data_IF_501195176925
#
_entry.id   IF_501195176925
#
_cell.length_a   1.000
_cell.length_b   1.000
_cell.length_c   1.000
_cell.angle_alpha   90.00
_cell.angle_beta   90.00
_cell.angle_gamma   90.00
#
_symmetry.space_group_name_H-M   'P 1'
#
loop_
_entity.id
_entity.type
_entity.pdbx_description
1 polymer ?
#
# COMPACT_ATOMS: atom_id res chain seq x y z
N UNK A 1 10.77 15.92 -12.53
CA UNK A 1 10.63 14.15 -12.56
C UNK A 1 9.96 13.48 -13.48
N UNK A 2 9.34 12.40 -14.01
CA UNK A 2 8.73 12.30 -14.95
C UNK A 2 7.30 11.46 -13.82
N UNK A 3 7.58 11.78 -12.55
CA UNK A 3 6.93 11.43 -11.53
C UNK A 3 5.47 12.65 -11.47
N UNK A 4 6.51 13.67 -11.60
CA UNK A 4 5.88 14.61 -11.12
C UNK A 4 4.50 15.06 -12.76
N UNK A 5 5.29 15.20 -14.27
CA UNK A 5 4.14 14.61 -15.24
C UNK A 5 3.30 13.54 -15.11
N UNK A 6 3.55 12.64 -14.49
CA UNK A 6 2.25 11.74 -14.09
C UNK A 6 1.10 12.26 -13.11
N UNK A 7 1.69 12.97 -12.48
CA UNK A 7 0.75 13.56 -11.53
C UNK A 7 0.15 14.85 -11.99
N UNK A 8 0.63 15.73 -13.10
CA UNK A 8 -0.17 16.64 -13.74
C UNK A 8 -1.05 16.13 -14.63
N UNK A 9 -0.75 15.17 -15.41
CA UNK A 9 -1.27 14.71 -16.30
C UNK A 9 -2.55 13.50 -16.18
N UNK A 10 -2.53 13.15 -15.35
CA UNK A 10 -3.50 11.78 -14.70
C UNK A 10 -4.36 13.62 -13.72
N UNK A 11 -3.88 14.40 -13.72
CA UNK A 11 -4.47 15.59 -13.12
C UNK A 11 -4.96 14.95 -11.46
N UNK A 12 -4.11 14.06 -10.83
CA UNK A 12 -3.69 14.00 -9.54
C UNK A 12 -3.30 15.20 -8.28
N UNK A 13 -4.64 15.22 -6.93
CA UNK A 13 -4.73 16.48 -6.07
C UNK A 13 -4.23 15.85 -4.97
N UNK A 14 -4.39 14.82 -5.04
CA UNK A 14 -4.31 13.74 -3.67
C UNK A 14 -2.99 13.08 -3.56
N UNK A 15 -2.27 13.14 -2.61
CA UNK A 15 -0.87 11.94 -2.29
C UNK A 15 -1.16 11.53 -1.20
N UNK A 16 -1.27 10.31 -1.13
CA UNK A 16 -0.54 9.47 0.12
C UNK A 16 0.83 9.45 0.48
N UNK A 17 1.24 9.94 1.46
CA UNK A 17 3.14 10.26 0.90
C UNK A 17 3.70 9.35 2.69
N UNK A 18 4.49 8.06 2.61
CA UNK A 18 4.80 7.52 3.03
C UNK A 18 5.78 8.20 4.05
N UNK A 19 5.89 8.96 4.92
CA UNK A 19 6.34 10.06 5.81
C UNK A 19 7.89 9.17 6.74
N UNK A 20 7.56 8.19 7.40
CA UNK A 20 8.21 7.19 8.27
C UNK A 20 7.86 5.98 8.13
N UNK A 21 8.79 4.89 8.47
CA UNK A 21 8.47 3.82 9.72
C UNK A 21 8.25 3.73 11.54
N UNK A 22 7.71 3.33 12.04
CA UNK A 22 7.92 2.83 13.31
C UNK A 22 8.53 1.40 13.93
N UNK A 23 9.55 1.06 14.21
CA UNK A 23 10.02 0.27 14.19
C UNK A 23 10.10 -0.07 15.93
N UNK A 24 10.02 -1.20 16.52
CA UNK A 24 10.51 -1.69 17.77
C UNK A 24 11.71 -2.36 18.20
N UNK A 25 11.88 -1.74 19.21
CA UNK A 25 13.26 -2.66 19.74
C UNK A 25 13.36 -3.34 21.03
N UNK A 26 13.69 -4.05 21.45
CA UNK A 26 13.63 -4.06 23.23
C UNK A 26 14.70 -3.30 24.25
N UNK A 27 16.02 -3.07 23.41
CA UNK A 27 16.77 -2.03 24.26
C UNK A 27 16.47 -0.54 23.81
N UNK A 28 16.19 -0.30 22.44
CA UNK A 28 15.80 1.16 22.60
C UNK A 28 14.24 1.56 22.18
N UNK A 29 13.53 0.81 22.74
CA UNK A 29 11.88 0.89 22.63
C UNK A 29 11.42 1.40 20.95
N UNK A 30 10.37 1.94 21.21
CA UNK A 30 9.94 2.76 19.63
C UNK A 30 10.75 3.61 19.12
N UNK A 31 11.01 3.70 17.85
CA UNK A 31 11.87 4.56 17.17
C UNK A 31 11.36 4.73 15.96
N UNK A 32 11.49 5.91 15.00
CA UNK A 32 11.19 5.87 13.54
C UNK A 32 12.24 6.12 12.96
N UNK A 33 11.90 5.21 11.75
CA UNK A 33 12.76 4.33 10.59
C UNK A 33 12.69 5.48 9.08
N UNK A 34 13.46 6.49 8.33
CA UNK A 34 12.81 7.00 7.56
C UNK A 34 13.32 6.33 6.03
N UNK A 35 12.84 5.40 5.42
CA UNK A 35 13.48 5.20 4.38
C UNK A 35 12.74 5.80 2.84
N UNK A 36 12.20 7.04 2.96
CA UNK A 36 11.83 7.63 2.27
C UNK A 36 12.30 8.64 1.80
N UNK A 37 12.76 9.22 0.62
CA UNK A 37 13.60 9.92 0.18
C UNK A 37 12.49 10.60 -0.55
N UNK A 38 11.89 11.53 -0.93
CA UNK A 38 10.87 12.12 -1.62
C UNK A 38 10.92 13.55 -1.90
N UNK A 39 11.55 13.86 -2.97
CA UNK A 39 11.69 15.06 -3.02
C UNK A 39 10.77 15.82 -4.32
N UNK A 40 9.91 16.84 -4.23
CA UNK A 40 8.62 16.82 -5.01
C UNK A 40 9.22 18.78 -5.23
N UNK A 41 9.58 19.11 -6.69
CA UNK A 41 9.91 20.39 -6.55
C UNK A 41 8.86 21.61 -7.22
N UNK A 42 7.67 20.56 -7.40
CA UNK A 42 5.99 21.15 -7.70
C UNK A 42 5.08 20.56 -6.79
N UNK A 43 4.64 21.09 -5.83
CA UNK A 43 3.55 20.82 -4.43
C UNK A 43 2.53 21.46 -4.24
N UNK A 44 2.93 22.13 -5.01
CA UNK A 44 1.74 23.78 -5.57
C UNK A 44 -0.02 23.04 -5.55
N UNK A 45 -0.98 23.26 -4.89
CA UNK A 45 -2.10 22.96 -4.77
C UNK A 45 -2.25 21.50 -4.40
N UNK A 46 -1.07 20.68 -4.05
CA UNK A 46 -1.94 18.92 -3.57
C UNK A 46 -1.93 19.25 -2.40
N UNK A 47 -3.02 18.32 -2.06
CA UNK A 47 -3.57 17.64 -0.75
C UNK A 47 -2.73 16.35 -0.66
N UNK A 48 -1.50 16.92 0.50
CA UNK A 48 -0.73 15.23 1.53
C UNK A 48 -1.64 14.48 2.46
N UNK A 49 -1.44 13.75 2.17
CA UNK A 49 -1.82 12.55 3.56
C UNK A 49 -0.68 12.24 3.89
N UNK A 50 -0.08 12.54 4.34
CA UNK A 50 1.49 12.00 5.52
C UNK A 50 0.67 10.78 6.06
N UNK A 51 1.22 9.50 5.77
CA UNK A 51 0.96 8.39 5.66
C UNK A 51 2.32 7.59 6.91
N UNK A 52 1.76 6.85 7.82
CA UNK A 52 3.02 6.27 8.54
C UNK A 52 2.96 5.26 9.09
N UNK A 53 3.91 4.07 8.50
CA UNK A 53 3.56 2.28 8.82
C UNK A 53 4.35 2.16 10.03
N UNK A 54 3.29 1.77 10.58
CA UNK A 54 3.51 0.91 12.49
C UNK A 54 3.57 -0.56 12.59
N UNK A 55 4.81 -0.96 12.97
CA UNK A 55 5.06 -2.81 12.92
C UNK A 55 4.26 -2.17 14.02
N UNK A 56 3.28 -3.81 13.89
CA UNK A 56 2.75 -4.97 15.25
C UNK A 56 3.18 -4.39 16.14
N UNK A 57 4.48 -4.83 16.55
CA UNK A 57 5.06 -5.26 17.15
C UNK A 57 4.96 -3.46 18.44
N UNK A 58 5.13 -2.95 18.48
CA UNK A 58 4.97 -1.70 18.68
C UNK A 58 3.87 -1.85 20.15
N UNK A 59 2.94 -2.77 19.57
CA UNK A 59 1.77 -2.42 20.18
C UNK A 59 1.20 -3.56 21.34
N UNK A 60 2.16 -4.72 21.43
CA UNK A 60 2.03 -6.12 21.81
C UNK A 60 2.53 -5.60 23.47
N UNK A 61 3.74 -5.39 23.73
CA UNK A 61 4.20 -5.17 25.17
C UNK A 61 4.40 -3.06 25.02
N UNK A 62 3.04 -2.51 25.28
CA UNK A 62 3.22 -1.54 25.65
C UNK A 62 2.36 -1.05 26.96
N UNK A 63 1.93 0.45 27.24
CA UNK A 63 0.76 1.35 28.08
C UNK A 63 0.65 2.47 28.06
N UNK A 64 -0.47 2.37 28.32
CA UNK A 64 -1.31 4.09 28.15
C UNK A 64 -0.27 5.21 27.98
N UNK A 65 0.46 5.02 29.07
CA UNK A 65 1.49 6.32 28.82
C UNK A 65 2.54 6.23 27.54
N UNK A 66 3.00 4.99 27.42
CA UNK A 66 3.58 4.93 26.09
C UNK A 66 3.07 5.21 25.11
N UNK A 67 1.74 4.96 24.72
CA UNK A 67 0.62 4.98 23.60
C UNK A 67 0.50 6.46 23.35
N UNK A 68 0.79 7.24 24.79
CA UNK A 68 0.24 9.01 24.81
C UNK A 68 1.40 9.77 24.34
N UNK A 69 2.86 9.00 24.85
CA UNK A 69 3.88 9.55 24.23
C UNK A 69 4.33 9.16 22.91
N UNK A 70 3.79 8.24 22.42
CA UNK A 70 3.79 7.80 21.00
C UNK A 70 2.89 8.11 20.09
N UNK A 71 1.68 8.89 20.82
CA UNK A 71 0.50 9.84 19.96
C UNK A 71 1.30 11.00 19.49
N UNK A 72 2.05 11.66 20.81
CA UNK A 72 2.37 12.87 20.63
C UNK A 72 3.81 13.34 19.66
N UNK A 73 4.58 12.21 19.80
CA UNK A 73 5.49 11.74 19.00
C UNK A 73 5.43 11.84 17.53
N UNK A 74 4.29 10.48 16.99
CA UNK A 74 4.18 10.98 15.67
C UNK A 74 3.80 12.42 15.29
N UNK A 75 2.67 12.46 16.00
CA UNK A 75 2.18 14.31 15.89
C UNK A 75 3.52 15.17 15.10
N UNK A 76 4.25 15.29 15.97
CA UNK A 76 5.39 16.56 16.20
C UNK A 76 6.47 15.92 15.22
N UNK A 77 6.44 14.73 14.10
CA UNK A 77 7.30 14.34 13.52
C UNK A 77 7.06 14.48 12.27
N UNK A 78 5.61 14.17 11.99
CA UNK A 78 4.85 14.69 10.89
C UNK A 78 4.88 16.13 10.66
N UNK A 79 4.21 17.07 12.04
CA UNK A 79 4.22 17.88 11.46
C UNK A 79 5.71 18.77 11.08
N UNK A 80 6.65 18.23 11.92
CA UNK A 80 8.41 18.88 11.61
C UNK A 80 8.47 18.49 9.96
N UNK A 81 7.76 17.20 9.50
CA UNK A 81 8.62 16.84 7.80
C UNK A 81 7.37 17.55 7.25
N UNK A 82 5.97 17.83 7.55
CA UNK A 82 5.14 18.69 6.52
C UNK A 82 6.14 20.30 6.62
N UNK A 83 6.43 20.56 7.54
CA UNK A 83 6.88 21.96 7.37
C UNK A 83 8.13 21.91 7.21
N UNK A 84 9.18 20.86 7.04
CA UNK A 84 10.46 21.26 6.20
C UNK A 84 10.27 20.74 5.05
N UNK A 85 9.47 20.05 4.63
CA UNK A 85 9.74 19.02 3.15
C UNK A 85 8.60 19.79 2.17
N UNK A 86 7.11 19.94 3.01
CA UNK A 86 6.09 20.46 2.33
C UNK A 86 5.51 21.46 2.46
N UNK A 87 5.70 23.17 2.66
CA UNK A 87 5.44 24.48 2.86
C UNK A 87 4.24 24.49 1.80
N UNK A 88 4.87 24.14 0.61
CA UNK A 88 4.34 24.95 -0.76
C UNK A 88 2.75 23.91 -0.98
N UNK A 89 2.54 22.80 -0.03
CA UNK A 89 1.38 21.92 -0.39
C UNK A 89 0.30 22.51 0.47
N UNK A 90 -1.09 22.15 0.17
CA UNK A 90 -1.95 22.74 0.75
C UNK A 90 -2.03 21.97 2.40
N UNK A 91 -2.18 23.00 3.30
CA UNK A 91 -2.04 22.50 4.92
C UNK A 91 -2.81 21.42 5.42
N UNK A 92 -1.66 20.39 5.78
CA UNK A 92 -2.58 19.01 5.75
C UNK A 92 -3.77 18.72 7.10
N UNK A 93 -4.74 18.39 6.21
CA UNK A 93 -6.39 17.93 7.09
C UNK A 93 -6.06 16.24 7.12
N UNK A 94 -5.24 15.41 6.94
CA UNK A 94 -5.46 14.24 7.22
C UNK A 94 -4.46 13.52 7.64
N UNK A 95 -4.16 12.32 8.54
CA UNK A 95 -3.11 11.34 8.92
C UNK A 95 -3.37 10.20 8.67
N UNK A 96 -2.88 9.44 8.08
CA UNK A 96 -2.78 8.20 7.61
C UNK A 96 -2.03 7.09 8.54
N UNK A 97 -2.40 6.26 9.27
CA UNK A 97 -1.73 5.45 10.11
C UNK A 97 -1.87 3.68 9.18
N UNK A 98 -1.02 3.12 8.93
CA UNK A 98 -1.06 1.85 8.45
C UNK A 98 -0.33 1.04 9.25
N UNK A 99 -1.31 -0.15 9.69
CA UNK A 99 -0.95 -0.93 11.08
C UNK A 99 -1.91 -1.93 10.63
N UNK A 100 -0.75 -3.33 10.21
CA UNK A 100 -1.85 -4.48 10.62
C UNK A 100 -1.72 -5.09 11.68
N UNK A 101 -2.91 -4.43 12.49
CA UNK A 101 -3.23 -5.09 13.63
C UNK A 101 -3.59 -6.31 13.76
N UNK A 102 -3.41 -7.24 15.07
CA UNK A 102 -4.10 -8.31 15.53
C UNK A 102 -4.98 -8.13 16.13
N UNK A 103 -5.51 -9.51 16.77
CA UNK A 103 -6.62 -9.70 17.93
C UNK A 103 -5.83 -9.28 19.14
N UNK A 104 -4.87 -9.47 18.93
CA UNK A 104 -3.82 -9.28 20.94
C UNK A 104 -3.32 -7.12 20.88
N UNK A 105 -3.28 -6.82 19.49
CA UNK A 105 -2.84 -5.85 19.64
C UNK A 105 -4.02 -4.38 19.46
N UNK A 106 -4.87 -4.95 19.14
CA UNK A 106 -6.43 -4.22 18.59
C UNK A 106 -6.61 -3.11 19.87
N UNK A 107 -6.82 -3.36 21.06
CA UNK A 107 -6.95 -2.28 21.91
C UNK A 107 -6.23 -1.39 22.01
N UNK A 108 -4.19 -1.73 22.18
CA UNK A 108 -3.48 -0.60 22.07
C UNK A 108 -3.52 0.14 20.71
N UNK A 109 -4.06 -0.20 19.41
CA UNK A 109 -3.33 0.52 18.16
C UNK A 109 -4.82 1.36 18.28
N UNK A 110 -5.92 0.92 18.61
CA UNK A 110 -7.41 1.55 18.42
C UNK A 110 -7.04 2.82 19.65
N UNK A 111 -6.43 2.62 20.96
CA UNK A 111 -6.27 4.02 21.47
C UNK A 111 -5.32 4.77 21.36
N UNK A 112 -4.29 4.14 20.85
CA UNK A 112 -3.07 5.08 19.91
C UNK A 112 -4.00 5.47 18.71
N UNK A 113 -4.65 5.55 18.28
CA UNK A 113 -5.51 6.42 17.20
C UNK A 113 -6.61 7.06 17.94
N UNK A 114 -7.19 7.00 18.64
CA UNK A 114 -7.50 8.25 19.92
C UNK A 114 -7.30 9.46 20.11
N UNK A 115 -6.03 8.81 20.87
CA UNK A 115 -5.09 9.89 21.49
C UNK A 115 -4.41 10.84 20.06
N UNK A 116 -3.99 9.94 18.56
CA UNK A 116 -3.40 10.98 17.42
C UNK A 116 -4.30 11.69 17.43
N UNK A 117 -5.80 10.77 17.38
CA UNK A 117 -6.63 11.98 16.31
C UNK A 117 -7.01 13.66 17.74
N UNK A 118 -7.26 13.24 18.59
CA UNK A 118 -7.19 14.07 19.63
C UNK A 118 -5.77 15.35 19.71
N UNK A 119 -4.63 14.68 19.48
CA UNK A 119 -3.57 15.88 20.12
C UNK A 119 -3.42 16.31 18.82
N UNK A 120 -3.49 15.69 17.38
CA UNK A 120 -3.29 16.23 15.98
C UNK A 120 -4.44 17.20 16.25
N UNK A 121 -5.66 16.98 16.34
CA UNK A 121 -6.82 17.53 15.45
C UNK A 121 -7.12 17.76 14.27
N UNK A 122 -6.71 16.84 13.44
CA UNK A 122 -6.92 16.34 12.18
C UNK A 122 -7.66 14.81 11.68
N UNK A 123 -8.13 15.14 11.09
CA UNK A 123 -8.91 13.85 10.49
C UNK A 123 -8.01 12.73 10.23
N UNK A 124 -8.35 11.30 11.26
CA UNK A 124 -7.68 10.28 11.10
C UNK A 124 -8.07 8.99 10.22
N UNK A 125 -7.21 8.60 8.89
CA UNK A 125 -7.90 7.30 8.35
C UNK A 125 -6.53 6.47 8.85
N UNK A 126 -6.84 5.04 8.69
CA UNK A 126 -6.21 3.98 8.90
C UNK A 126 -6.17 3.18 7.31
N UNK A 127 -5.14 1.95 7.00
CA UNK A 127 -4.95 1.40 6.04
C UNK A 127 -6.33 0.11 7.09
N UNK A 128 -6.71 -0.74 6.09
CA UNK A 128 -8.12 -1.91 5.99
C UNK A 128 -7.54 -2.71 5.48
N UNK A 129 -7.26 -4.07 6.04
CA UNK A 129 -7.07 -5.50 5.02
C UNK A 129 -7.83 -6.16 5.16
N UNK A 130 -8.27 -6.90 4.06
CA UNK A 130 -9.58 -7.57 3.77
C UNK A 130 -10.17 -8.07 4.84
N UNK A 131 -9.52 -8.90 5.39
CA UNK A 131 -9.53 -9.77 6.93
C UNK A 131 -10.20 -9.03 8.00
N UNK A 132 -9.73 -8.00 8.11
CA UNK A 132 -10.80 -7.19 9.02
C UNK A 132 -11.68 -6.48 8.51
N UNK A 133 -11.52 -6.24 7.13
CA UNK A 133 -12.47 -5.89 6.47
C UNK A 133 -14.12 -7.19 6.78
N UNK A 134 -13.74 -8.22 6.40
CA UNK A 134 -14.88 -9.13 6.33
C UNK A 134 -15.43 -9.30 7.54
N UNK A 135 -14.34 -9.42 8.95
CA UNK A 135 -14.86 -9.87 10.28
C UNK A 135 -14.69 -8.63 11.20
N UNK A 136 -15.55 -7.46 11.03
CA UNK A 136 -15.08 -6.53 12.08
C UNK A 136 -15.47 -6.71 13.40
N UNK A 137 -16.67 -8.02 13.44
CA UNK A 137 -17.01 -7.93 14.72
C UNK A 137 -15.79 -8.55 15.75
N UNK A 138 -15.01 -9.31 14.93
CA UNK A 138 -13.60 -9.83 15.39
C UNK A 138 -12.31 -8.73 15.55
N UNK A 139 -11.98 -8.39 14.41
CA UNK A 139 -11.16 -7.26 14.65
C UNK A 139 -11.47 -6.20 15.03
N UNK A 140 -12.59 -5.68 15.24
CA UNK A 140 -13.40 -4.69 15.69
C UNK A 140 -13.13 -3.47 14.70
N UNK A 141 -13.68 -2.52 14.90
CA UNK A 141 -14.00 -0.85 14.20
C UNK A 141 -12.65 -0.13 14.71
N UNK A 142 -11.65 0.23 13.64
CA UNK A 142 -10.86 1.29 14.09
C UNK A 142 -11.45 2.77 14.35
N UNK A 143 -11.26 3.49 15.37
CA UNK A 143 -11.68 4.91 15.73
C UNK A 143 -11.44 6.05 15.07
N UNK A 144 -11.48 5.98 14.28
CA UNK A 144 -10.90 6.60 13.16
C UNK A 144 -12.13 7.10 11.85
N UNK A 145 -11.85 8.47 10.99
CA UNK A 145 -13.41 9.05 10.52
C UNK A 145 -13.10 8.50 9.02
N UNK A 146 -12.35 7.94 8.76
CA UNK A 146 -12.33 6.99 7.45
C UNK A 146 -10.89 5.74 7.52
N UNK A 147 -11.42 4.56 6.64
CA UNK A 147 -10.70 3.49 5.89
C UNK A 147 -10.29 3.56 4.91
N UNK A 148 -9.19 2.91 4.42
CA UNK A 148 -8.62 2.73 3.13
C UNK A 148 -8.85 1.43 2.61
N UNK A 149 -9.61 0.10 2.05
CA UNK A 149 -9.34 -0.63 1.96
C UNK A 149 -8.05 -0.74 0.76
N UNK A 150 -7.29 -1.91 1.43
CA UNK A 150 -6.29 -2.29 0.38
C UNK A 150 -6.87 -3.92 -0.13
N UNK A 151 -6.48 -3.16 -1.80
CA UNK A 151 -7.15 -4.55 -2.57
C UNK A 151 -5.86 -5.39 -3.32
N UNK A 152 -4.88 -5.39 -2.16
CA UNK A 152 -4.04 -5.84 -2.94
C UNK A 152 -2.76 -6.58 -1.81
N UNK A 153 -1.96 -7.23 -2.40
CA UNK A 153 -1.36 -8.68 -1.34
C UNK A 153 -2.24 -8.97 -0.77
N UNK A 154 -3.30 -9.95 -1.55
CA UNK A 154 -4.36 -11.10 -1.36
C UNK A 154 -3.92 -12.46 -0.30
N UNK A 155 -2.93 -13.00 -0.73
CA UNK A 155 -2.34 -13.92 -1.10
C UNK A 155 -0.71 -13.90 -0.44
N UNK A 156 -0.09 -15.06 0.45
CA UNK A 156 0.58 -15.28 0.76
C UNK A 156 1.68 -15.32 -0.35
N UNK A 157 2.86 -14.74 -0.84
CA UNK A 157 3.45 -14.63 -1.62
C UNK A 157 3.94 -16.03 -2.10
N UNK A 158 4.83 -16.71 -1.25
CA UNK A 158 5.20 -17.90 -0.53
C UNK A 158 4.83 -19.31 -0.52
N UNK A 159 3.36 -19.03 -0.22
CA UNK A 159 2.26 -20.44 -0.34
C UNK A 159 1.67 -20.43 -1.27
N UNK A 160 1.49 -19.93 -2.04
CA UNK A 160 0.68 -20.35 -3.34
C UNK A 160 1.33 -19.67 -4.40
N UNK A 161 2.10 -21.28 -4.97
CA UNK A 161 2.81 -21.08 -6.61
C UNK A 161 2.31 -20.47 -7.62
N UNK A 162 0.65 -21.41 -7.24
CA UNK A 162 0.18 -20.86 -9.28
C UNK A 162 -0.76 -20.06 -8.86
N UNK A 163 -0.99 -18.84 -7.94
CA UNK A 163 -1.51 -17.19 -8.00
C UNK A 163 -0.41 -16.49 -7.96
N UNK A 164 -1.10 -15.51 -8.56
CA UNK A 164 -0.57 -13.75 -8.56
C UNK A 164 -1.28 -13.56 -6.97
N UNK A 165 -0.10 -13.39 -5.87
CA UNK A 165 -0.27 -13.11 -4.42
C UNK A 165 -0.41 -11.48 -4.25
N UNK A 166 0.13 -10.54 -5.37
CA UNK A 166 -0.90 -9.11 -5.21
C UNK A 166 -2.44 -9.26 -5.37
N UNK A 167 -2.50 -9.84 -6.46
CA UNK A 167 -4.05 -10.03 -6.76
C UNK A 167 -4.44 -10.67 -7.84
N UNK A 168 -5.65 -11.44 -7.01
CA UNK A 168 -6.04 -12.84 -7.59
C UNK A 168 -7.60 -12.19 -7.27
N UNK A 169 -8.15 -12.59 -8.44
CA UNK A 169 -9.93 -11.85 -8.60
C UNK A 169 -10.82 -12.97 -7.58
N UNK A 170 -10.64 -14.44 -7.90
CA UNK A 170 -11.05 -14.86 -6.56
C UNK A 170 -11.40 -15.34 -5.09
N UNK A 171 -9.60 -14.83 -4.71
CA UNK A 171 -9.36 -14.36 -3.50
C UNK A 171 -10.12 -13.02 -3.31
N UNK A 172 -9.82 -11.94 -4.03
CA UNK A 172 -10.89 -10.72 -3.93
C UNK A 172 -12.30 -11.13 -3.26
N UNK A 173 -12.86 -11.80 -3.96
CA UNK A 173 -14.68 -12.18 -4.01
C UNK A 173 -15.04 -12.20 -2.98
N UNK A 174 -14.10 -13.66 -1.94
CA UNK A 174 -13.93 -14.19 -0.61
C UNK A 174 -14.43 -13.20 0.11
N UNK A 175 -13.89 -12.12 0.28
CA UNK A 175 -13.75 -11.13 1.06
C UNK A 175 -14.66 -9.93 0.99
N UNK A 176 -15.10 -9.30 -0.24
CA UNK A 176 -15.84 -8.49 -0.63
C UNK A 176 -17.25 -9.24 -0.60
N UNK A 177 -18.68 -8.48 0.03
CA UNK A 177 -19.89 -8.89 0.25
C UNK A 177 -20.49 -7.72 0.21
N UNK A 178 -21.26 -7.35 -0.41
CA UNK A 178 -22.56 -5.71 -0.49
C UNK A 178 -23.41 -6.42 0.60
N UNK A 179 -23.95 -7.04 1.00
CA UNK A 179 -24.75 -7.26 2.51
C UNK A 179 -24.25 -7.10 3.66
N UNK A 180 -22.69 -7.27 3.71
CA UNK A 180 -22.11 -6.87 4.66
C UNK A 180 -21.72 -5.24 4.53
N UNK A 181 -22.57 -4.24 5.20
CA UNK A 181 -22.21 -2.45 4.99
C UNK A 181 -21.11 -2.12 6.20
N UNK A 182 -19.53 -1.87 5.63
CA UNK A 182 -18.66 -1.64 6.63
C UNK A 182 -19.46 -0.47 7.36
N UNK A 183 -19.04 0.01 8.87
CA UNK A 183 -19.49 1.31 9.24
C UNK A 183 -19.11 2.54 9.05
N UNK A 184 -17.62 2.15 8.75
CA UNK A 184 -16.86 3.33 8.50
C UNK A 184 -16.83 3.46 6.99
N UNK A 185 -16.73 5.01 6.38
CA UNK A 185 -16.30 5.45 4.74
C UNK A 185 -15.07 4.54 4.36
N UNK A 186 -15.91 4.04 3.42
CA UNK A 186 -14.22 3.44 2.91
C UNK A 186 -13.61 4.08 1.23
N UNK A 187 -12.48 4.35 1.30
CA UNK A 187 -11.45 4.60 0.18
C UNK A 187 -11.38 3.37 -0.23
N UNK A 188 -10.41 3.16 -1.70
CA UNK A 188 -10.22 2.19 -1.69
C UNK A 188 -8.71 2.19 -2.60
N UNK A 189 -7.43 1.59 -2.38
CA UNK A 189 -6.68 1.67 -2.65
C UNK A 189 -6.08 0.12 -3.37
N UNK A 190 -5.63 0.40 -5.04
CA UNK A 190 -5.69 -0.63 -5.96
C UNK A 190 -4.40 -1.16 -6.01
N UNK A 191 -3.93 -2.04 -6.73
CA UNK A 191 -2.22 -2.77 -7.13
C UNK A 191 -2.13 -1.75 -8.48
N UNK A 192 -1.15 -1.07 -8.63
CA UNK A 192 -0.09 -0.74 -9.61
C UNK A 192 1.19 -1.47 -9.82
N UNK A 193 1.60 -2.27 -8.75
CA UNK A 193 3.16 -2.59 -9.16
C UNK A 193 3.23 -4.54 -9.15
N UNK A 194 4.19 -4.68 -10.11
CA UNK A 194 4.47 -5.85 -10.50
C UNK A 194 5.98 -6.41 -9.57
N UNK A 195 6.10 -7.42 -9.56
CA UNK A 195 7.12 -7.99 -8.57
C UNK A 195 7.61 -9.62 -9.39
N UNK A 196 9.40 -9.81 -9.36
CA UNK A 196 9.78 -10.96 -9.94
C UNK A 196 10.07 -11.78 -8.26
N UNK A 197 9.59 -12.96 -8.27
CA UNK A 197 10.21 -13.91 -7.16
C UNK A 197 11.43 -14.88 -7.67
N UNK A 198 12.42 -14.93 -7.39
CA UNK A 198 13.41 -15.06 -7.96
C UNK A 198 13.97 -16.77 -7.34
N UNK A 199 13.89 -17.80 -8.13
CA UNK A 199 14.17 -19.09 -7.18
C UNK A 199 15.21 -19.68 -8.11
N UNK A 200 16.56 -19.96 -7.00
CA UNK A 200 17.18 -20.93 -7.40
C UNK A 200 17.59 -22.24 -6.53
N UNK A 201 17.53 -23.58 -7.33
CA UNK A 201 17.45 -24.85 -6.84
C UNK A 201 16.39 -25.03 -6.23
N UNK A 202 14.92 -24.35 -6.92
CA UNK A 202 13.55 -24.66 -7.06
C UNK A 202 13.48 -24.00 -5.26
N UNK A 203 14.02 -23.31 -4.37
CA UNK A 203 14.47 -22.32 -3.18
C UNK A 203 13.97 -21.06 -3.50
N UNK A 204 12.72 -20.23 -2.78
CA UNK A 204 12.91 -18.95 -2.70
C UNK A 204 14.09 -18.16 -2.40
N UNK A 205 14.78 -17.09 -3.05
CA UNK A 205 15.88 -16.46 -3.04
C UNK A 205 15.62 -14.91 -2.30
N UNK A 206 14.82 -14.17 -3.41
CA UNK A 206 14.68 -12.72 -3.52
C UNK A 206 14.09 -11.94 -3.92
N UNK A 207 13.19 -11.11 -3.71
CA UNK A 207 12.59 -10.38 -4.99
C UNK A 207 13.47 -9.28 -5.29
N UNK A 208 12.77 -9.55 -7.01
CA UNK A 208 13.17 -8.00 -7.47
C UNK A 208 12.12 -6.73 -8.33
N UNK A 209 12.27 -5.94 -7.46
CA UNK A 209 11.30 -4.92 -7.79
C UNK A 209 11.08 -3.82 -9.12
N UNK A 210 12.64 -3.84 -9.33
CA UNK A 210 13.29 -2.47 -10.22
C UNK A 210 13.88 -3.67 -11.60
N UNK A 211 13.65 -2.96 -12.73
CA UNK A 211 14.17 -3.38 -13.90
C UNK A 211 13.54 -4.98 -14.78
N UNK A 212 12.47 -5.11 -14.67
CA UNK A 212 11.42 -6.15 -15.11
C UNK A 212 11.41 -6.33 -16.25
N UNK A 213 11.20 -4.96 -16.91
CA UNK A 213 11.49 -4.85 -18.09
C UNK A 213 12.62 -5.59 -19.01
N UNK A 214 13.94 -5.59 -18.98
CA UNK A 214 15.17 -5.43 -19.13
C UNK A 214 15.11 -7.03 -18.38
N UNK A 215 14.35 -7.78 -17.48
CA UNK A 215 14.88 -9.30 -17.13
C UNK A 215 13.86 -10.05 -17.94
N UNK A 216 12.86 -9.79 -18.23
CA UNK A 216 12.00 -10.29 -19.04
C UNK A 216 12.59 -10.41 -20.58
N UNK A 217 13.56 -9.91 -21.07
CA UNK A 217 14.40 -10.39 -22.65
C UNK A 217 15.09 -11.09 -22.41
N UNK A 218 15.42 -11.76 -21.14
CA UNK A 218 16.21 -13.46 -20.74
C UNK A 218 15.44 -14.21 -20.46
N UNK A 219 13.96 -14.29 -20.08
CA UNK A 219 13.25 -15.18 -19.73
C UNK A 219 12.18 -15.61 -20.72
N UNK A 220 11.92 -17.01 -20.42
CA UNK A 220 10.99 -17.71 -21.43
C UNK A 220 10.10 -18.48 -20.71
N UNK A 221 9.09 -18.06 -20.89
CA UNK A 221 7.43 -18.74 -20.04
C UNK A 221 7.49 -20.30 -20.19
N UNK A 222 7.39 -20.60 -18.42
CA UNK A 222 7.55 -22.50 -18.84
C UNK A 222 5.88 -22.93 -18.53
N UNK A 223 5.10 -21.85 -17.77
CA UNK A 223 3.90 -22.17 -17.41
C UNK A 223 3.63 -20.97 -17.05
N UNK A 224 2.12 -20.66 -16.35
CA UNK A 224 1.65 -19.18 -15.89
C UNK A 224 2.00 -18.86 -14.89
N UNK A 225 2.45 -17.65 -14.81
CA UNK A 225 3.75 -16.66 -13.69
C UNK A 225 4.75 -17.24 -13.84
N UNK A 226 5.05 -18.58 -14.43
CA UNK A 226 6.63 -19.11 -14.34
C UNK A 226 7.55 -18.74 -15.38
N UNK A 227 8.86 -18.76 -15.12
CA UNK A 227 9.49 -18.04 -15.97
C UNK A 227 11.24 -18.62 -15.68
N UNK A 228 12.12 -19.10 -17.11
CA UNK A 228 13.21 -19.99 -16.86
C UNK A 228 13.94 -18.95 -17.40
N UNK A 229 15.44 -18.30 -16.58
CA UNK A 229 16.41 -17.30 -17.38
C UNK A 229 16.94 -18.44 -18.05
N UNK A 230 17.10 -17.80 -19.81
CA UNK A 230 17.90 -18.73 -20.60
C UNK A 230 18.60 -17.47 -20.89
N UNK A 231 19.10 -16.94 -20.70
CA UNK A 231 20.48 -15.94 -21.21
C UNK A 231 20.69 -15.24 -19.43
N UNK A 232 21.94 -15.53 -18.95
CA UNK A 232 22.79 -14.76 -17.84
C UNK A 232 22.63 -13.57 -17.95
N UNK A 233 22.17 -12.75 -17.17
CA UNK A 233 22.01 -11.18 -16.81
C UNK A 233 22.25 -10.47 -15.61
N UNK A 234 22.26 -9.60 -15.55
CA UNK A 234 22.35 -8.94 -14.41
C UNK A 234 21.18 -7.66 -13.98
N UNK A 235 20.67 -7.86 -12.92
CA UNK A 235 19.96 -6.90 -12.40
C UNK A 235 19.70 -6.41 -11.02
N UNK A 236 20.21 -4.88 -10.80
CA UNK A 236 20.45 -4.27 -9.79
C UNK A 236 21.51 -5.26 -8.88
N UNK A 237 22.93 -5.19 -9.89
CA UNK A 237 23.70 -5.74 -8.93
C UNK A 237 23.73 -7.40 -8.58
N UNK A 238 22.68 -7.67 -9.24
CA UNK A 238 22.11 -9.50 -8.86
C UNK A 238 22.25 -10.19 -10.48
N UNK A 239 23.02 -10.98 -10.11
CA UNK A 239 23.03 -12.51 -11.22
C UNK A 239 22.08 -13.42 -11.26
N UNK A 240 21.53 -13.38 -12.46
CA UNK A 240 20.60 -14.60 -12.70
C UNK A 240 21.10 -14.94 -13.65
N UNK A 241 21.02 -16.24 -13.52
CA UNK A 241 22.25 -17.41 -14.08
C UNK A 241 20.88 -18.69 -15.14
N UNK A 242 21.35 -19.13 -15.78
CA UNK A 242 20.50 -20.01 -17.16
C UNK A 242 20.30 -21.06 -15.88
N UNK A 243 19.09 -21.23 -16.29
CA UNK A 243 18.35 -22.20 -15.10
C UNK A 243 17.60 -21.60 -14.04
N UNK A 244 17.38 -20.51 -13.24
CA UNK A 244 17.09 -19.81 -12.45
C UNK A 244 15.45 -19.82 -12.78
N UNK A 245 14.61 -20.15 -12.28
CA UNK A 245 13.37 -19.95 -11.90
C UNK A 245 12.73 -18.60 -11.95
N UNK A 246 11.84 -18.00 -12.28
CA UNK A 246 11.29 -17.05 -11.71
C UNK A 246 9.53 -16.71 -12.15
N UNK A 247 8.91 -16.45 -10.71
CA UNK A 247 7.98 -16.19 -10.56
C UNK A 247 6.78 -14.81 -10.94
N UNK A 248 6.86 -14.26 -11.95
CA UNK A 248 6.62 -12.88 -12.41
C UNK A 248 4.91 -13.19 -11.49
N UNK A 249 4.60 -12.07 -11.11
CA UNK A 249 3.34 -11.55 -11.06
C UNK A 249 3.01 -10.25 -11.35
N UNK A 250 2.88 -10.34 -12.54
CA UNK A 250 2.21 -9.10 -13.11
C UNK A 250 1.20 -8.70 -13.17
N UNK A 251 0.45 -7.27 -13.11
CA UNK A 251 -0.46 -6.88 -13.06
C UNK A 251 -0.86 -6.09 -14.47
N UNK A 252 -2.18 -6.51 -15.14
CA UNK A 252 -2.40 -6.08 -16.77
C UNK A 252 -3.28 -5.19 -16.21
N UNK A 253 -4.06 -4.09 -17.07
CA UNK A 253 -5.48 -3.27 -16.84
C UNK A 253 -6.11 -4.13 -16.92
N UNK A 254 -6.51 -5.28 -17.74
CA UNK A 254 -7.86 -5.98 -17.72
C UNK A 254 -7.98 -6.49 -16.30
N UNK A 255 -6.76 -7.00 -15.64
CA UNK A 255 -7.00 -7.72 -13.81
C UNK A 255 -7.35 -6.42 -12.98
N UNK A 256 -6.66 -5.29 -13.19
CA UNK A 256 -7.06 -4.66 -12.27
C UNK A 256 -8.49 -3.62 -12.98
N UNK A 257 -8.70 -4.02 -13.90
CA UNK A 257 -10.66 -3.00 -14.11
C UNK A 257 -11.72 -4.34 -13.47
N UNK A 258 -11.00 -6.10 -13.64
CA UNK A 258 -11.85 -6.96 -13.50
C UNK A 258 -12.07 -6.93 -11.45
N UNK A 259 -10.73 -6.48 -10.56
CA UNK A 259 -11.03 -6.14 -9.78
C UNK A 259 -12.20 -4.60 -9.73
N UNK A 260 -11.63 -4.05 -10.34
CA UNK A 260 -12.38 -2.64 -10.01
C UNK A 260 -14.09 -3.01 -9.94
N UNK A 261 -14.21 -3.83 -11.28
CA UNK A 261 -15.55 -4.54 -10.79
C UNK A 261 -16.38 -5.14 -9.85
N UNK A 262 -15.53 -6.36 -9.65
CA UNK A 262 -15.65 -6.93 -8.07
C UNK A 262 -16.09 -5.96 -6.99
N UNK A 263 -15.20 -4.96 -7.41
CA UNK A 263 -14.80 -4.42 -5.55
C UNK A 263 -16.49 -2.93 -5.82
N UNK A 264 -16.66 -2.49 -7.04
CA UNK A 264 -17.95 -1.93 -7.10
C UNK A 264 -19.45 -2.57 -7.17
N UNK A 265 -19.36 -4.03 -7.36
CA UNK A 265 -20.75 -4.97 -7.27
C UNK A 265 -20.74 -5.11 -5.59
N UNK A 266 -19.75 -5.03 -4.68
CA UNK A 266 -19.37 -5.03 -3.21
C UNK A 266 -19.24 -4.51 -2.20
N UNK A 267 -18.36 -3.08 -2.71
CA UNK A 267 -18.32 -2.36 -1.72
C UNK A 267 -19.50 -0.90 -2.06
N UNK A 268 -19.65 -0.65 -1.05
CA UNK A 268 -20.76 0.88 -0.98
C UNK A 268 -19.78 1.89 -1.16
N UNK A 269 -19.82 3.15 -2.71
CA UNK A 269 -19.24 4.14 -2.54
C UNK A 269 -20.46 5.12 -2.81
N UNK A 270 -19.25 6.87 -2.61
CA UNK A 270 -20.60 7.95 -2.38
C UNK A 270 -19.10 8.36 -3.39
N UNK A 271 -19.22 9.90 -3.46
CA UNK A 271 -19.05 11.50 -4.05
C UNK A 271 -17.80 11.53 -3.36
N UNK A 272 -17.23 11.37 -1.97
CA UNK A 272 -16.04 11.83 -1.42
C UNK A 272 -15.11 10.36 -1.37
N UNK A 273 -15.39 9.32 -1.99
CA UNK A 273 -14.52 8.23 -2.35
C UNK A 273 -13.53 8.49 -2.95
N UNK A 274 -12.16 8.49 -2.41
CA UNK A 274 -10.88 8.46 -3.05
C UNK A 274 -10.45 6.80 -3.33
N UNK A 275 -10.16 6.77 -4.85
CA UNK A 275 -9.38 5.68 -5.42
C UNK A 275 -7.86 6.14 -5.22
N UNK A 276 -6.72 4.94 -4.88
CA UNK A 276 -5.55 5.37 -4.93
C UNK A 276 -5.03 4.38 -5.33
N UNK A 277 -3.95 4.79 -6.59
CA UNK A 277 -3.34 3.87 -6.89
C UNK A 277 -2.07 3.50 -6.21
N UNK A 278 -1.54 2.65 -5.99
CA UNK A 278 -0.09 1.90 -4.98
C UNK A 278 0.30 0.67 -5.92
N UNK A 279 2.01 1.28 -6.09
CA UNK A 279 2.68 2.46 -5.62
C UNK A 279 3.13 3.58 -6.52
N UNK A 280 2.73 5.16 -6.59
CA UNK A 280 3.61 6.08 -7.41
C UNK A 280 5.04 5.77 -7.67
N UNK A 281 5.24 4.94 -8.47
CA UNK A 281 6.78 4.69 -8.97
C UNK A 281 6.47 4.73 -10.80
N UNK A 282 7.39 5.38 -11.12
CA UNK A 282 7.75 5.93 -12.60
C UNK A 282 7.77 4.52 -13.69
N UNK A 283 8.56 3.22 -13.00
CA UNK A 283 8.86 2.35 -13.90
C UNK A 283 7.81 1.36 -13.71
N UNK A 284 7.14 1.10 -12.76
CA UNK A 284 5.71 0.27 -12.35
C UNK A 284 4.82 0.90 -13.26
N UNK A 285 4.85 2.21 -13.23
CA UNK A 285 3.77 3.00 -14.37
C UNK A 285 3.68 3.03 -15.33
N UNK A 286 4.39 2.98 -16.12
CA UNK A 286 4.92 2.74 -17.66
C UNK A 286 4.51 1.38 -18.16
N UNK A 287 4.33 0.88 -16.94
CA UNK A 287 3.70 -0.48 -17.39
C UNK A 287 1.76 -0.68 -18.47
N UNK A 288 1.54 0.74 -18.12
CA UNK A 288 -0.06 1.39 -18.25
C UNK A 288 0.20 2.46 -19.23
N UNK A 289 -0.57 2.81 -20.04
CA UNK A 289 -1.01 3.86 -20.79
C UNK A 289 -1.90 4.95 -19.99
N UNK A 290 -1.43 6.20 -20.38
CA UNK A 290 -2.26 7.05 -19.31
C UNK A 290 -3.79 6.85 -19.52
N UNK A 291 -4.43 6.37 -20.44
CA UNK A 291 -5.98 5.69 -20.66
C UNK A 291 -6.02 5.00 -19.41
N UNK A 292 -5.51 3.87 -19.51
CA UNK A 292 -5.82 2.89 -18.66
C UNK A 292 -5.46 3.46 -17.19
N UNK A 293 -4.63 4.05 -16.66
CA UNK A 293 -4.43 4.88 -15.25
C UNK A 293 -5.61 5.80 -15.11
N UNK A 294 -6.07 6.51 -15.92
CA UNK A 294 -7.25 7.39 -15.92
C UNK A 294 -8.87 6.44 -15.93
N UNK A 295 -8.81 5.56 -16.39
CA UNK A 295 -9.86 4.30 -16.60
C UNK A 295 -9.89 4.20 -15.10
N UNK A 296 -8.39 3.23 -14.38
CA UNK A 296 -9.07 2.83 -12.73
C UNK A 296 -9.49 3.86 -12.20
N UNK A 297 -9.13 5.09 -12.37
CA UNK A 297 -10.07 6.15 -11.08
C UNK A 297 -11.30 6.19 -12.10
N UNK A 298 -11.78 6.34 -13.02
CA UNK A 298 -12.90 6.82 -13.63
C UNK A 298 -14.14 5.89 -13.61
N UNK A 299 -13.66 4.81 -13.57
CA UNK A 299 -14.38 3.07 -13.63
C UNK A 299 -15.39 2.98 -12.28
N UNK A 300 -14.93 3.76 -10.98
CA UNK A 300 -15.33 4.06 -10.03
C UNK A 300 -16.74 4.74 -10.31
N UNK A 301 -16.28 6.15 -11.08
CA UNK A 301 -17.47 7.20 -10.80
C UNK A 301 -18.61 6.81 -12.27
N UNK A 302 -18.80 5.76 -12.33
CA UNK A 302 -20.30 5.07 -12.96
C UNK A 302 -20.79 4.37 -12.68
#
# INVERSE_FOLDING_TARGET
MKETSLIRDLKIRKLYIKFFEIDHNEEYGDFPVSKTSLHFYQLDSLDIVPTVYIKNEVFKNTNRQRLDTLASNVTFLINKYTEDRFKRANPVKEFQMDCDWTLSTRENYFYFLKRLKFISAKKISCTLRLYPYKYPEKMGIPPVDKATLMCYNLINPLENHSKNSILDIEELKLYLNKKRKYPLHLDIALPTYSWMQVYKNDHFYKVIYDGQKEVLKSLKEIKPLWYEVTRDTVVDNFYLRIGDKIKYENLTAKKINEAIEVIKENVDFDAETTVTLFHLDEKQLSNYSNEELSGFYSNFSK
#
